data_IF_959763442733
#
_entry.id   IF_959763442733
#
_cell.length_a   1.000
_cell.length_b   1.000
_cell.length_c   1.000
_cell.angle_alpha   90.00
_cell.angle_beta   90.00
_cell.angle_gamma   90.00
#
_symmetry.space_group_name_H-M   'P 1'
#
loop_
_entity.id
_entity.type
_entity.pdbx_description
1 polymer ?
#
# COMPACT_ATOMS: atom_id res chain seq x y z
N UNK A 1 5.05 -30.14 3.60
CA UNK A 1 5.82 -28.99 3.95
C UNK A 1 6.81 -28.15 2.95
N UNK A 2 7.21 -27.27 2.49
CA UNK A 2 7.93 -26.53 1.91
C UNK A 2 9.60 -26.28 2.35
N UNK A 3 10.58 -26.82 2.35
CA UNK A 3 11.80 -26.49 3.48
C UNK A 3 12.29 -25.10 2.99
N UNK A 4 12.95 -24.40 4.03
CA UNK A 4 13.03 -23.24 3.97
C UNK A 4 14.57 -23.07 2.83
N UNK A 5 15.36 -23.79 2.53
CA UNK A 5 16.06 -23.80 1.31
C UNK A 5 15.02 -24.13 0.03
N UNK A 6 14.33 -24.82 -0.45
CA UNK A 6 13.34 -24.42 -1.55
C UNK A 6 12.50 -23.10 -1.15
N UNK A 7 12.08 -22.75 -0.15
CA UNK A 7 11.73 -21.35 -0.35
C UNK A 7 12.56 -19.88 -0.66
N UNK A 8 13.75 -20.21 -0.10
CA UNK A 8 14.78 -19.44 -0.61
C UNK A 8 14.61 -19.60 -2.30
N UNK A 9 14.89 -20.44 -2.83
CA UNK A 9 15.07 -20.46 -3.71
C UNK A 9 14.33 -20.28 -5.33
N UNK A 10 13.34 -20.04 -4.58
CA UNK A 10 12.12 -19.85 -5.05
C UNK A 10 11.55 -18.35 -4.88
N UNK A 11 11.65 -17.68 -3.76
CA UNK A 11 11.40 -16.15 -3.60
C UNK A 11 11.81 -15.25 -4.95
N UNK A 12 13.05 -15.17 -5.04
CA UNK A 12 13.34 -14.20 -6.25
C UNK A 12 13.02 -14.47 -7.93
N UNK A 13 12.04 -15.72 -8.05
CA UNK A 13 11.70 -16.32 -8.96
C UNK A 13 9.95 -15.62 -8.55
N UNK A 14 9.18 -15.83 -7.89
CA UNK A 14 8.41 -15.32 -7.30
C UNK A 14 7.83 -14.11 -7.45
N UNK A 15 8.82 -13.06 -7.06
CA UNK A 15 8.87 -11.42 -6.47
C UNK A 15 9.08 -11.21 -7.98
N UNK A 16 9.73 -11.37 -8.93
CA UNK A 16 9.88 -10.87 -10.08
C UNK A 16 10.83 -9.64 -10.09
N UNK A 17 9.87 -8.40 -10.17
CA UNK A 17 10.19 -7.19 -10.54
C UNK A 17 9.71 -6.30 -9.47
N UNK A 18 9.00 -6.86 -8.60
CA UNK A 18 8.25 -6.60 -7.07
C UNK A 18 8.91 -6.25 -6.13
N UNK A 19 9.32 -5.23 -5.47
CA UNK A 19 9.92 -4.75 -4.69
C UNK A 19 10.22 -5.40 -3.06
N UNK A 20 8.76 -6.34 -3.06
CA UNK A 20 8.86 -7.11 -1.59
C UNK A 20 7.16 -8.25 -1.58
N UNK A 21 7.52 -9.00 -0.90
CA UNK A 21 6.42 -9.94 -0.68
C UNK A 21 5.30 -9.82 -0.37
N UNK A 22 4.94 -8.51 0.34
CA UNK A 22 3.49 -7.60 0.17
C UNK A 22 3.19 -7.07 -0.98
N UNK A 23 3.80 -6.75 -1.78
CA UNK A 23 3.28 -6.05 -2.92
C UNK A 23 3.16 -7.22 -4.52
N UNK A 24 3.78 -8.49 -3.51
CA UNK A 24 3.53 -10.19 -4.33
C UNK A 24 2.01 -10.37 -3.89
N UNK A 25 2.18 -10.62 -2.98
CA UNK A 25 0.90 -11.14 -2.53
C UNK A 25 -0.41 -10.20 -2.32
N UNK A 26 -0.51 -9.13 -2.28
CA UNK A 26 -1.63 -7.72 -3.14
C UNK A 26 -1.55 -8.31 -4.71
N UNK A 27 -0.97 -8.58 -5.64
CA UNK A 27 -0.94 -8.67 -6.93
C UNK A 27 -1.54 -9.91 -7.34
N UNK A 28 -1.61 -10.96 -6.35
CA UNK A 28 -2.31 -12.20 -6.16
C UNK A 28 -3.45 -12.06 -6.17
N UNK A 29 -3.55 -11.67 -5.04
CA UNK A 29 -5.08 -11.31 -4.29
C UNK A 29 -6.17 -10.52 -5.37
N UNK A 30 -5.32 -9.09 -6.07
CA UNK A 30 -5.81 -8.65 -7.33
C UNK A 30 -6.35 -9.96 -8.26
N UNK A 31 -5.30 -10.69 -8.60
CA UNK A 31 -5.52 -12.24 -9.36
C UNK A 31 -6.68 -12.84 -9.47
N UNK A 32 -6.44 -13.29 -8.38
CA UNK A 32 -7.69 -14.07 -7.79
C UNK A 32 -8.97 -13.45 -8.05
N UNK A 33 -9.67 -12.14 -7.53
CA UNK A 33 -10.54 -11.20 -7.20
C UNK A 33 -10.82 -11.03 -8.73
N UNK A 34 -9.97 -10.80 -9.62
CA UNK A 34 -10.38 -11.01 -11.16
C UNK A 34 -10.93 -12.28 -11.71
N UNK A 35 -10.34 -13.40 -11.10
CA UNK A 35 -11.03 -14.72 -11.55
C UNK A 35 -12.39 -15.24 -10.95
N UNK A 36 -12.32 -14.92 -9.36
CA UNK A 36 -13.66 -14.98 -8.98
C UNK A 36 -14.96 -14.30 -9.01
N UNK A 37 -14.48 -12.87 -9.61
CA UNK A 37 -15.19 -11.82 -9.17
C UNK A 37 -16.83 -11.83 -9.76
N UNK A 38 -16.65 -12.88 -10.64
CA UNK A 38 -18.17 -12.20 -11.91
C UNK A 38 -19.11 -11.53 -11.79
N UNK A 39 -19.41 -12.53 -10.60
CA UNK A 39 -20.65 -12.65 -9.87
C UNK A 39 -20.97 -11.43 -8.63
N UNK A 40 -20.44 -10.40 -8.38
CA UNK A 40 -19.77 -9.49 -7.75
C UNK A 40 -19.46 -8.02 -8.49
N UNK A 41 -20.18 -7.07 -7.68
CA UNK A 41 -19.83 -5.75 -8.24
C UNK A 41 -18.71 -5.38 -7.44
N UNK A 42 -17.21 -4.94 -8.11
CA UNK A 42 -16.12 -4.80 -7.55
C UNK A 42 -15.26 -3.98 -7.64
N UNK A 43 -14.83 -3.08 -7.52
CA UNK A 43 -13.89 -2.35 -7.69
C UNK A 43 -12.71 -2.54 -6.48
N UNK A 44 -11.56 -2.24 -7.58
CA UNK A 44 -9.91 -2.52 -7.38
C UNK A 44 -9.25 -1.15 -6.95
N UNK A 45 -9.13 -0.92 -5.86
CA UNK A 45 -8.64 0.90 -5.29
C UNK A 45 -6.84 0.30 -4.95
N UNK A 46 -6.16 0.69 -5.72
CA UNK A 46 -4.55 0.85 -5.62
C UNK A 46 -4.26 2.21 -5.81
N UNK A 47 -3.99 2.54 -4.01
CA UNK A 47 -3.50 3.72 -3.66
C UNK A 47 -2.01 3.70 -3.43
N UNK A 48 -1.51 4.93 -3.29
CA UNK A 48 0.27 5.01 -3.30
C UNK A 48 0.33 4.26 -1.50
N UNK A 49 1.66 5.25 -1.31
CA UNK A 49 2.26 5.01 0.02
C UNK A 49 1.17 6.16 0.67
N UNK A 50 0.69 5.52 1.86
CA UNK A 50 -0.67 6.71 2.72
C UNK A 50 -0.18 7.18 3.68
N UNK A 51 0.00 8.70 3.27
CA UNK A 51 0.56 9.38 4.92
C UNK A 51 -0.83 9.73 5.55
N UNK A 52 -0.09 11.16 6.41
CA UNK A 52 -1.23 11.98 7.08
C UNK A 52 -1.99 12.72 6.24
N UNK A 53 -3.17 13.11 6.73
CA UNK A 53 -4.75 13.49 6.19
C UNK A 53 -4.24 15.51 5.95
N UNK A 54 -4.84 15.37 4.97
CA UNK A 54 -4.85 17.04 4.19
C UNK A 54 -5.39 17.97 4.91
N UNK A 55 -7.02 16.69 4.96
CA UNK A 55 -8.17 17.90 5.68
C UNK A 55 -8.92 17.47 6.46
N UNK A 56 -9.40 16.07 6.50
CA UNK A 56 -10.18 15.66 7.76
C UNK A 56 -9.34 14.27 8.20
N UNK A 57 -9.87 14.32 9.13
CA UNK A 57 -10.30 15.05 10.12
C UNK A 57 -9.71 16.31 10.81
N UNK A 58 -8.97 16.72 10.70
CA UNK A 58 -8.04 17.92 10.53
C UNK A 58 -6.72 17.41 9.65
N UNK A 59 -5.87 18.52 9.61
CA UNK A 59 -4.12 18.70 8.96
C UNK A 59 -3.30 17.42 9.92
N UNK A 60 -2.57 16.27 8.94
CA UNK A 60 -1.62 16.15 9.72
C UNK A 60 -1.88 15.13 10.89
N UNK A 61 -3.06 14.79 10.33
CA UNK A 61 -4.07 13.37 11.31
C UNK A 61 -3.52 11.99 11.17
N UNK A 62 -2.85 11.13 11.74
CA UNK A 62 -2.63 9.96 11.59
C UNK A 62 -3.09 9.24 12.88
N UNK A 63 -3.64 7.94 12.37
CA UNK A 63 -3.86 6.59 13.47
C UNK A 63 -2.67 5.74 14.14
N UNK A 64 -1.52 6.00 13.46
CA UNK A 64 -0.68 5.13 13.48
C UNK A 64 0.89 5.45 13.41
N UNK A 65 1.55 5.29 13.84
CA UNK A 65 3.18 5.62 13.42
C UNK A 65 3.85 4.70 12.17
N UNK A 66 2.92 3.64 11.67
CA UNK A 66 3.32 2.74 10.82
C UNK A 66 3.93 3.31 9.44
N UNK A 67 5.04 2.99 9.27
CA UNK A 67 5.74 2.64 7.38
C UNK A 67 6.08 4.28 7.60
N UNK A 68 6.12 5.79 6.66
CA UNK A 68 6.64 6.76 6.06
C UNK A 68 6.48 7.28 7.85
N UNK A 69 4.82 7.17 8.17
CA UNK A 69 4.57 8.35 9.14
C UNK A 69 5.69 8.43 10.68
N UNK A 70 6.11 7.22 11.29
CA UNK A 70 7.42 6.79 11.85
C UNK A 70 8.39 7.69 11.37
N UNK A 71 9.13 7.33 10.30
CA UNK A 71 10.34 7.95 9.72
C UNK A 71 9.84 9.62 9.64
N UNK A 72 8.76 10.13 9.28
CA UNK A 72 8.67 11.60 9.40
C UNK A 72 8.36 12.17 11.11
N UNK A 73 8.28 11.51 11.86
CA UNK A 73 8.26 11.60 13.36
C UNK A 73 9.88 11.52 13.72
N UNK A 74 10.22 10.45 13.45
CA UNK A 74 11.91 10.16 14.19
C UNK A 74 12.50 11.48 13.38
N UNK A 75 12.37 11.70 12.10
CA UNK A 75 13.14 12.69 11.75
C UNK A 75 13.27 13.96 12.10
N UNK A 76 11.60 14.30 12.47
CA UNK A 76 11.20 15.81 12.90
C UNK A 76 11.73 15.86 14.79
N UNK A 77 11.83 14.92 15.19
CA UNK A 77 12.50 14.70 16.61
C UNK A 77 14.25 14.59 16.94
N UNK A 78 14.45 14.26 15.56
CA UNK A 78 16.14 14.69 15.66
C UNK A 78 16.31 13.50 16.06
N UNK A 79 15.64 11.81 16.82
CA UNK A 79 15.75 10.48 16.67
C UNK A 79 16.42 9.95 15.25
N UNK A 80 16.24 9.99 14.54
CA UNK A 80 16.30 9.50 12.97
C UNK A 80 17.37 10.33 12.49
N UNK A 81 18.39 10.28 12.30
CA UNK A 81 19.85 10.91 12.39
C UNK A 81 20.00 11.02 10.10
N UNK A 82 19.77 9.30 10.41
CA UNK A 82 20.56 8.77 8.84
C UNK A 82 19.39 7.96 8.36
N UNK A 83 19.49 7.64 6.88
CA UNK A 83 19.05 6.82 6.45
C UNK A 83 19.26 6.30 4.86
N UNK A 84 19.49 5.51 4.83
CA UNK A 84 20.09 4.84 3.48
C UNK A 84 18.87 4.70 2.25
N UNK A 85 18.96 5.33 1.66
CA UNK A 85 17.91 5.65 0.55
C UNK A 85 19.10 5.74 -0.63
N UNK A 86 18.16 5.73 -2.26
CA UNK A 86 18.73 6.37 -3.80
C UNK A 86 18.06 7.48 -3.31
N UNK A 87 18.62 7.98 -3.94
CA UNK A 87 18.63 9.65 -4.63
C UNK A 87 17.51 9.95 -5.59
N UNK A 88 17.59 8.89 -6.26
CA UNK A 88 16.60 8.26 -7.54
C UNK A 88 15.08 7.70 -7.03
N UNK A 89 14.91 7.55 -5.87
CA UNK A 89 14.54 7.07 -5.45
C UNK A 89 12.54 7.83 -5.17
N UNK A 90 11.87 7.78 -5.90
CA UNK A 90 10.16 8.61 -5.89
C UNK A 90 9.26 7.35 -4.93
N UNK A 91 9.57 8.80 -3.41
CA UNK A 91 8.35 8.26 -2.28
C UNK A 91 6.69 8.93 -2.88
N UNK A 92 6.10 8.34 -3.68
CA UNK A 92 4.83 8.88 -3.88
C UNK A 92 4.21 8.37 -2.52
N UNK A 93 3.53 9.48 -2.24
CA UNK A 93 3.18 10.00 -0.95
C UNK A 93 1.23 10.00 -1.34
N UNK A 94 0.45 9.89 -1.01
CA UNK A 94 -0.97 10.18 -1.10
C UNK A 94 -1.49 10.83 0.77
N UNK A 95 -2.30 11.72 0.64
CA UNK A 95 -3.20 11.64 1.97
C UNK A 95 -4.11 10.71 2.31
N UNK A 96 -4.26 10.00 3.38
CA UNK A 96 -5.36 9.13 3.87
C UNK A 96 -6.99 9.52 3.48
N UNK A 97 -7.14 11.06 3.71
CA UNK A 97 -8.33 11.47 3.28
C UNK A 97 -8.89 11.30 2.31
N UNK A 98 -7.78 11.52 1.10
CA UNK A 98 -8.65 11.25 -0.27
C UNK A 98 -8.62 10.20 -0.80
N UNK A 99 -7.69 9.14 -0.10
CA UNK A 99 -7.92 7.95 -0.50
C UNK A 99 -8.96 7.19 0.22
N UNK A 100 -9.61 7.59 1.55
CA UNK A 100 -10.83 7.25 1.97
C UNK A 100 -11.70 7.46 1.02
N UNK A 101 -11.75 8.90 0.89
CA UNK A 101 -12.93 9.31 -0.02
C UNK A 101 -12.93 8.51 -2.00
N UNK A 102 -12.04 8.08 -2.01
CA UNK A 102 -12.54 7.77 -3.36
C UNK A 102 -12.53 6.05 -3.33
N UNK A 103 -11.88 5.69 -2.06
CA UNK A 103 -12.87 4.17 -2.00
C UNK A 103 -14.08 4.44 -1.72
N UNK A 104 -15.00 4.86 -0.74
CA UNK A 104 -16.42 5.26 -0.88
C UNK A 104 -16.84 5.63 -2.39
N UNK A 105 -16.21 6.43 -2.77
CA UNK A 105 -16.74 6.67 -4.29
C UNK A 105 -16.50 5.68 -5.23
N UNK A 106 -15.34 4.96 -5.02
CA UNK A 106 -15.24 3.82 -5.86
C UNK A 106 -16.25 2.69 -5.27
N UNK A 107 -16.37 2.58 -4.43
CA UNK A 107 -17.45 1.60 -4.10
C UNK A 107 -18.80 1.63 -4.20
N UNK A 108 -19.34 2.84 -4.03
CA UNK A 108 -21.17 3.60 -4.11
C UNK A 108 -20.98 3.44 -5.89
N UNK A 109 -19.84 4.03 -6.84
CA UNK A 109 -19.94 4.04 -8.22
C UNK A 109 -20.34 2.34 -9.05
N UNK A 110 -19.10 1.10 -8.12
CA UNK A 110 -19.29 0.19 -8.17
C UNK A 110 -20.66 -0.71 -8.29
N UNK A 111 -21.34 0.17 -6.63
CA UNK A 111 -22.65 -0.58 -6.39
C UNK A 111 -23.44 -0.26 -7.09
N UNK A 112 -23.72 0.92 -7.81
CA UNK A 112 -25.31 1.13 -8.69
C UNK A 112 -24.59 1.11 -10.29
N UNK A 113 -23.13 0.95 -10.65
CA UNK A 113 -22.86 0.58 -12.32
C UNK A 113 -22.28 -0.78 -12.26
N UNK A 114 -23.19 -2.04 -12.75
CA UNK A 114 -22.73 -3.06 -13.14
C UNK A 114 -21.75 -3.29 -14.89
#
# INVERSE_FOLDING_TARGET
WMDDDLVNDITPKLLGKRPNTYTYTKALAESVVQQEGAKLNIAIVRPSIIGASWKEPFPGWIDNFNGPSGIFIAAGKGILRTMRASNNALADLVPIDVVVNMTLAAAWYSGINR
#
